data_IF_495753532226
#
_entry.id   IF_495753532226
#
_cell.length_a   1.000
_cell.length_b   1.000
_cell.length_c   1.000
_cell.angle_alpha   90.00
_cell.angle_beta   90.00
_cell.angle_gamma   90.00
#
_symmetry.space_group_name_H-M   'P 1'
#
loop_
_entity.id
_entity.type
_entity.pdbx_description
1 polymer ?
#
# COMPACT_ATOMS: atom_id res chain seq x y z
N UNK A 1 13.92 -9.13 -3.16
CA UNK A 1 12.97 -7.73 -3.85
C UNK A 1 11.48 -8.20 -3.01
N UNK A 2 11.11 -7.60 -1.78
CA UNK A 2 9.86 -7.67 -1.18
C UNK A 2 8.90 -7.01 -2.46
N UNK A 3 8.24 -8.13 -2.55
CA UNK A 3 7.06 -7.52 -3.51
C UNK A 3 6.05 -5.69 -3.26
N UNK A 4 6.14 -4.84 -4.28
CA UNK A 4 5.42 -3.50 -3.81
C UNK A 4 3.93 -4.14 -3.43
N UNK A 5 3.43 -3.50 -2.55
CA UNK A 5 1.79 -3.94 -2.42
C UNK A 5 1.15 -2.17 -2.76
N UNK A 6 0.13 -2.80 -3.08
CA UNK A 6 -1.32 -1.65 -3.61
C UNK A 6 -2.42 -1.69 -2.72
N UNK A 7 -2.43 -0.35 -1.97
CA UNK A 7 -3.92 -0.47 -1.31
C UNK A 7 -5.12 1.16 -2.21
N UNK A 8 -5.99 0.99 -1.62
CA UNK A 8 -7.12 2.25 -2.69
C UNK A 8 -7.84 2.71 -1.17
N UNK A 9 -7.37 4.01 -0.84
CA UNK A 9 -7.89 4.89 0.19
C UNK A 9 -9.81 4.79 -0.64
N UNK A 10 -10.83 4.33 0.48
CA UNK A 10 -12.40 4.76 0.37
C UNK A 10 -12.84 4.89 1.23
N UNK A 11 -12.56 6.05 2.11
CA UNK A 11 -13.07 6.16 3.47
C UNK A 11 -13.29 7.44 3.67
N UNK A 12 -14.21 8.04 2.44
CA UNK A 12 -14.81 9.24 1.94
C UNK A 12 -15.63 9.06 0.96
N UNK A 13 -16.66 10.43 0.56
CA UNK A 13 -17.33 9.97 -0.23
C UNK A 13 -18.78 9.05 0.22
N UNK A 14 -19.86 9.05 -0.83
CA UNK A 14 -20.90 8.33 -0.32
C UNK A 14 -20.90 6.53 -1.04
N UNK A 15 -21.60 5.77 -0.62
CA UNK A 15 -21.45 4.53 -1.02
C UNK A 15 -21.11 3.93 -2.61
N UNK A 16 -21.95 4.74 -2.96
CA UNK A 16 -21.95 4.64 -4.59
C UNK A 16 -20.96 4.85 -5.06
N UNK A 17 -20.08 5.97 -4.64
CA UNK A 17 -18.70 6.43 -5.19
C UNK A 17 -17.38 5.72 -4.39
N UNK A 18 -17.57 5.26 -3.30
CA UNK A 18 -16.71 4.43 -2.81
C UNK A 18 -16.63 3.04 -3.40
N UNK A 19 -17.74 2.53 -4.06
CA UNK A 19 -18.29 1.20 -4.24
C UNK A 19 -17.61 0.91 -6.03
N UNK A 20 -17.55 2.12 -6.30
CA UNK A 20 -17.32 2.36 -7.95
C UNK A 20 -15.60 2.21 -7.76
N UNK A 21 -15.13 2.89 -6.88
CA UNK A 21 -13.38 3.56 -6.51
C UNK A 21 -12.83 1.89 -6.24
N UNK A 22 -13.70 0.60 -5.33
CA UNK A 22 -13.37 -0.27 -5.16
C UNK A 22 -13.64 -1.69 -5.78
N UNK A 23 -14.17 -1.14 -6.40
CA UNK A 23 -14.93 -2.42 -7.78
C UNK A 23 -13.82 -2.34 -8.99
N UNK A 24 -13.52 -0.98 -9.14
CA UNK A 24 -12.34 -0.50 -10.25
C UNK A 24 -11.32 -0.99 -9.53
N UNK A 25 -10.70 -1.15 -8.43
CA UNK A 25 -9.76 -1.55 -7.18
C UNK A 25 -9.21 -2.92 -7.95
N UNK A 26 -10.36 -3.77 -7.30
CA UNK A 26 -10.67 -4.93 -7.61
C UNK A 26 -10.30 -5.63 -8.98
N UNK A 27 -10.90 -5.26 -10.12
CA UNK A 27 -10.66 -5.50 -11.30
C UNK A 27 -9.05 -4.95 -11.57
N UNK A 28 -8.13 -4.25 -11.08
CA UNK A 28 -6.71 -3.96 -11.46
C UNK A 28 -6.03 -4.28 -10.29
N UNK A 29 -6.10 -5.32 -9.59
CA UNK A 29 -5.53 -6.44 -8.90
C UNK A 29 -4.79 -5.61 -7.27
N UNK A 30 -5.58 -4.62 -6.72
CA UNK A 30 -5.62 -3.92 -5.82
C UNK A 30 -5.77 -4.45 -4.51
N UNK A 31 -4.90 -5.08 -3.45
CA UNK A 31 -4.30 -5.39 -2.65
C UNK A 31 -5.05 -5.62 -0.83
N UNK A 32 -4.90 -4.43 -1.32
CA UNK A 32 -6.29 -4.18 0.19
C UNK A 32 -6.77 -2.89 -0.06
N UNK A 33 -8.20 -2.82 0.56
CA UNK A 33 -9.05 -1.36 0.73
C UNK A 33 -9.08 -0.81 2.01
N UNK A 34 -8.53 0.74 2.43
CA UNK A 34 -8.88 1.12 3.19
C UNK A 34 -10.28 2.04 3.29
N UNK A 35 -11.30 1.55 4.28
CA UNK A 35 -12.28 2.04 4.12
C UNK A 35 -12.57 2.77 6.17
N UNK A 36 -13.68 3.64 5.95
CA UNK A 36 -13.99 4.38 6.97
C UNK A 36 -14.66 2.95 7.87
N UNK A 37 -15.16 3.22 9.85
CA UNK A 37 -16.11 2.29 10.11
C UNK A 37 -17.21 2.71 9.78
N UNK A 38 -17.88 1.72 9.81
CA UNK A 38 -18.57 1.36 9.47
C UNK A 38 -19.37 0.40 7.45
N UNK A 39 -17.96 -0.04 7.02
CA UNK A 39 -17.44 -0.47 6.22
C UNK A 39 -17.40 -1.83 5.76
N UNK A 40 -16.81 -2.29 6.78
CA UNK A 40 -16.03 -3.63 6.60
C UNK A 40 -17.14 -4.86 5.92
N UNK A 41 -18.17 -4.89 6.21
CA UNK A 41 -19.11 -6.26 5.95
C UNK A 41 -19.43 -5.45 4.51
N UNK A 42 -19.90 -4.30 4.18
CA UNK A 42 -20.05 -3.70 2.92
C UNK A 42 -19.28 -4.12 2.03
N UNK A 43 -17.96 -3.78 1.85
CA UNK A 43 -16.69 -4.41 1.10
C UNK A 43 -16.73 -5.80 1.20
N UNK A 44 -16.55 -6.23 1.94
CA UNK A 44 -16.09 -8.05 1.93
C UNK A 44 -17.84 -8.43 0.92
N UNK A 45 -18.55 -7.73 0.83
CA UNK A 45 -19.76 -8.34 -0.60
C UNK A 45 -19.60 -8.25 -1.83
N UNK A 46 -18.30 -6.92 -1.59
CA UNK A 46 -17.66 -6.44 -3.57
C UNK A 46 -17.02 -8.19 -4.11
N UNK A 47 -16.05 -8.44 -2.61
CA UNK A 47 -15.22 -9.58 -3.50
C UNK A 47 -14.17 -10.00 -2.34
N UNK A 48 -13.71 -10.51 -2.13
CA UNK A 48 -12.32 -11.55 -1.56
C UNK A 48 -11.12 -10.55 -1.81
N UNK A 49 -10.87 -9.65 -0.86
CA UNK A 49 -9.93 -8.26 -0.64
C UNK A 49 -9.38 -8.04 0.81
N UNK A 50 -8.10 -7.50 1.33
CA UNK A 50 -7.70 -7.40 2.63
C UNK A 50 -8.44 -6.23 2.93
N UNK A 51 -9.14 -6.12 4.13
CA UNK A 51 -9.59 -4.91 4.60
C UNK A 51 -9.15 -3.73 5.90
N UNK A 52 -8.39 -3.35 5.43
CA UNK A 52 -8.23 -2.06 6.76
C UNK A 52 -8.98 -0.82 7.02
N UNK A 53 -9.29 -1.08 8.62
CA UNK A 53 -9.99 -0.03 9.02
C UNK A 53 -10.09 0.17 10.39
N UNK A 54 -10.10 1.99 11.03
CA UNK A 54 -10.20 1.82 12.18
C UNK A 54 -11.22 1.11 13.11
N UNK A 55 -10.95 0.32 14.39
CA UNK A 55 -11.85 -0.11 15.14
C UNK A 55 -12.76 1.13 15.39
N UNK A 56 -14.23 0.35 14.65
CA UNK A 56 -15.40 0.57 15.36
C UNK A 56 -16.77 -0.07 15.33
N UNK A 57 -16.72 -1.22 14.71
CA UNK A 57 -17.93 -2.59 14.90
C UNK A 57 -17.68 -3.47 15.23
N UNK A 58 -18.96 -4.53 14.96
CA UNK A 58 -18.98 -5.79 15.31
C UNK A 58 -18.05 -6.78 14.92
N UNK A 59 -18.10 -6.53 13.61
CA UNK A 59 -17.09 -7.30 12.25
C UNK A 59 -15.38 -6.78 12.18
N UNK A 60 -14.62 -7.72 12.56
CA UNK A 60 -13.47 -7.19 12.59
C UNK A 60 -12.61 -6.91 11.00
N UNK A 61 -12.02 -5.88 10.82
CA UNK A 61 -11.49 -5.70 9.75
C UNK A 61 -9.76 -6.58 10.02
N UNK A 62 -9.57 -6.99 8.62
CA UNK A 62 -7.88 -7.66 8.82
C UNK A 62 -7.29 -6.67 8.69
N UNK A 63 -6.94 -5.60 8.85
CA UNK A 63 -5.32 -4.91 9.43
C UNK A 63 -6.68 -3.53 10.04
N UNK A 64 -6.13 -3.34 11.15
CA UNK A 64 -7.11 -2.90 12.36
C UNK A 64 -6.08 -0.75 11.90
N UNK A 65 -6.69 -0.18 11.68
CA UNK A 65 -5.87 1.24 11.08
C UNK A 65 -6.05 2.05 12.73
N UNK A 66 -4.81 2.94 13.27
CA UNK A 66 -4.61 3.44 14.55
C UNK A 66 -4.07 4.85 13.88
N UNK A 67 -4.86 5.74 14.37
CA UNK A 67 -4.56 7.19 13.63
C UNK A 67 -5.45 8.26 13.25
N UNK A 68 -6.43 7.93 11.96
CA UNK A 68 -7.73 8.51 11.61
C UNK A 68 -8.20 8.72 12.86
N UNK A 69 -9.03 9.52 13.02
CA UNK A 69 -9.88 10.65 13.77
C UNK A 69 -8.54 10.78 15.34
N UNK A 70 -7.58 10.55 15.15
CA UNK A 70 -6.59 10.52 16.55
C UNK A 70 -5.86 11.95 16.04
N UNK A 71 -4.07 11.45 17.19
CA UNK A 71 -3.34 12.05 16.65
C UNK A 71 -2.81 12.18 15.69
N UNK A 72 -2.46 11.24 14.68
CA UNK A 72 -2.21 10.92 13.69
C UNK A 72 -2.51 11.54 12.18
N UNK A 73 -3.80 11.86 12.31
CA UNK A 73 -4.34 12.25 11.26
C UNK A 73 -4.09 14.29 11.70
N UNK A 74 -4.21 14.15 13.04
CA UNK A 74 -4.11 15.60 13.72
C UNK A 74 -5.72 15.86 13.68
N UNK A 75 -6.55 15.14 13.90
CA UNK A 75 -7.68 15.94 14.34
C UNK A 75 -7.95 15.94 16.21
N UNK A 76 -6.87 14.83 16.50
CA UNK A 76 -6.32 15.34 17.64
C UNK A 76 -5.23 15.61 18.02
N UNK A 77 -4.61 16.84 19.07
CA UNK A 77 -3.85 17.68 18.83
C UNK A 77 -2.15 16.21 19.60
N UNK A 78 -0.91 16.04 18.66
CA UNK A 78 -0.23 15.58 19.26
C UNK A 78 0.40 15.76 20.44
N UNK A 79 0.97 14.59 22.01
CA UNK A 79 1.08 15.36 22.61
C UNK A 79 2.20 15.84 22.61
N UNK A 80 2.97 16.58 24.28
CA UNK A 80 4.78 17.24 24.45
C UNK A 80 5.49 16.25 24.12
N UNK A 81 4.88 15.02 24.72
CA UNK A 81 5.84 13.89 24.46
C UNK A 81 5.30 12.65 24.48
N UNK A 82 5.90 11.98 23.13
CA UNK A 82 5.45 10.56 22.67
C UNK A 82 4.88 9.43 23.14
N UNK A 83 5.63 9.42 24.07
CA UNK A 83 5.16 8.16 25.44
C UNK A 83 3.69 8.11 25.58
N UNK A 84 3.57 9.76 25.78
CA UNK A 84 1.77 9.57 26.46
C UNK A 84 0.87 9.91 25.16
N UNK A 85 0.63 9.45 23.47
CA UNK A 85 0.30 9.15 22.81
C UNK A 85 -0.85 8.04 23.53
N UNK A 86 -1.69 8.85 22.60
CA UNK A 86 -2.78 7.42 22.64
C UNK A 86 -3.43 6.67 21.67
N UNK A 87 -2.95 7.05 20.63
CA UNK A 87 -2.50 6.04 18.97
C UNK A 87 -1.26 5.08 19.41
N UNK A 88 0.06 5.35 19.93
CA UNK A 88 0.87 4.86 20.11
C UNK A 88 0.46 3.32 21.16
N UNK A 89 -0.32 3.88 21.91
CA UNK A 89 -0.65 2.97 22.93
C UNK A 89 -1.92 2.02 22.56
N UNK A 90 -2.25 2.43 21.69
CA UNK A 90 -3.43 1.70 21.34
C UNK A 90 -2.49 0.87 20.27
N UNK A 91 -1.96 1.31 19.51
CA UNK A 91 -0.78 0.68 18.48
C UNK A 91 -0.39 -0.87 19.29
N UNK A 92 0.45 -0.54 20.28
CA UNK A 92 1.09 -1.33 21.36
C UNK A 92 -0.01 -2.58 21.62
N UNK A 93 -0.77 -2.35 22.20
CA UNK A 93 -1.81 -2.92 22.68
C UNK A 93 -2.01 -3.85 21.90
N UNK A 94 -3.09 -3.59 20.52
CA UNK A 94 -3.78 -4.07 19.66
C UNK A 94 -2.21 -5.10 18.93
N UNK A 95 -1.05 -4.98 19.07
CA UNK A 95 -0.06 -5.59 18.40
C UNK A 95 0.32 -6.69 19.77
N UNK A 96 0.18 -6.47 20.84
CA UNK A 96 0.13 -7.33 21.69
C UNK A 96 -1.05 -8.08 22.14
N UNK A 97 -2.49 -8.41 21.55
CA UNK A 97 -3.40 -8.99 21.25
C UNK A 97 -3.21 -9.91 19.49
N UNK A 98 -2.17 -9.97 18.90
CA UNK A 98 -1.59 -10.44 18.25
C UNK A 98 -2.73 -9.85 16.73
N UNK A 99 -2.54 -8.69 16.38
CA UNK A 99 -4.15 -7.44 15.51
C UNK A 99 -2.58 -7.44 14.39
N UNK A 100 -3.06 -7.33 13.22
CA UNK A 100 -2.27 -6.53 12.11
C UNK A 100 -2.60 -5.26 12.20
N UNK A 101 -1.48 -4.60 12.82
CA UNK A 101 -1.74 -3.02 12.76
C UNK A 101 -1.26 -1.86 11.78
N UNK A 102 -1.77 -0.91 11.27
CA UNK A 102 -1.56 0.01 10.23
C UNK A 102 -1.61 1.13 10.93
N UNK A 103 -0.59 2.16 11.39
CA UNK A 103 -0.52 3.47 11.63
C UNK A 103 -0.90 4.15 10.68
N UNK A 104 -2.00 4.88 10.87
CA UNK A 104 -1.99 6.19 9.70
C UNK A 104 -1.35 7.40 10.33
N UNK A 105 -0.17 8.50 9.49
CA UNK A 105 -0.02 9.56 9.74
C UNK A 105 -0.17 10.50 8.70
N UNK A 106 -0.76 11.67 8.65
CA UNK A 106 -0.66 12.75 7.92
C UNK A 106 0.82 13.90 8.26
N UNK A 107 1.34 13.64 7.67
CA UNK A 107 3.18 14.28 7.33
C UNK A 107 2.70 15.83 7.44
N UNK A 108 2.52 16.80 8.38
CA UNK A 108 1.86 18.38 8.12
C UNK A 108 3.36 18.80 8.30
N UNK A 109 3.87 18.78 9.31
CA UNK A 109 5.29 18.94 9.98
C UNK A 109 6.42 18.04 10.51
N UNK A 110 7.59 18.64 10.99
CA UNK A 110 8.93 17.28 11.51
C UNK A 110 8.07 17.34 12.57
N UNK A 111 7.07 17.12 13.81
CA UNK A 111 7.09 16.06 14.69
C UNK A 111 5.74 15.23 14.27
N UNK A 112 5.14 15.51 13.27
CA UNK A 112 4.19 14.23 12.63
C UNK A 112 5.15 13.56 11.81
N UNK A 113 6.27 13.04 11.16
CA UNK A 113 7.44 12.51 10.91
C UNK A 113 8.13 12.39 11.94
N UNK A 114 8.30 12.46 13.05
CA UNK A 114 8.63 12.25 14.15
C UNK A 114 7.84 11.03 14.51
N UNK A 115 6.51 11.66 15.01
CA UNK A 115 5.45 10.55 15.41
C UNK A 115 5.36 9.22 14.55
N UNK A 116 5.19 9.49 12.88
CA UNK A 116 5.19 8.65 11.96
C UNK A 116 6.01 7.33 12.19
N UNK A 117 7.62 7.14 12.62
CA UNK A 117 8.82 6.65 13.02
C UNK A 117 8.21 5.99 14.29
N UNK A 118 8.27 6.83 15.31
CA UNK A 118 7.42 6.06 16.73
C UNK A 118 6.35 5.31 16.99
N UNK A 119 5.53 5.70 16.19
CA UNK A 119 4.04 4.98 15.66
C UNK A 119 4.54 3.49 14.41
N UNK A 120 5.59 3.89 14.03
CA UNK A 120 5.64 2.48 12.72
C UNK A 120 6.65 1.58 13.17
N UNK A 121 6.96 2.08 14.63
CA UNK A 121 8.05 0.89 15.07
C UNK A 121 6.70 -0.12 16.22
N UNK A 122 5.91 0.11 15.79
CA UNK A 122 4.88 -0.79 16.80
C UNK A 122 3.50 -1.39 16.10
N UNK A 123 3.99 -1.01 14.63
CA UNK A 123 2.66 -1.39 13.70
C UNK A 123 3.35 -1.96 12.68
N UNK A 124 2.36 -3.03 12.16
CA UNK A 124 3.00 -3.94 10.88
C UNK A 124 3.29 -3.20 9.15
N UNK A 125 2.00 -2.00 9.87
CA UNK A 125 2.52 -0.93 8.43
C UNK A 125 2.16 0.40 9.51
N UNK A 126 3.15 1.14 8.57
CA UNK A 126 2.86 2.82 8.42
C UNK A 126 2.82 3.27 6.79
N UNK A 127 0.70 3.91 6.97
CA UNK A 127 0.43 4.90 6.30
C UNK A 127 0.93 6.08 6.15
N UNK A 128 1.50 6.57 5.57
CA UNK A 128 2.33 8.00 5.42
C UNK A 128 1.60 8.91 4.47
N UNK A 129 0.98 9.86 4.87
CA UNK A 129 -0.15 10.69 3.91
C UNK A 129 0.88 12.38 3.77
N UNK A 130 1.46 13.02 2.81
CA UNK A 130 1.61 13.65 2.57
C UNK A 130 0.47 15.20 2.17
N UNK A 131 0.78 16.40 2.95
CA UNK A 131 -0.07 17.44 2.40
C UNK A 131 0.20 18.52 1.56
N UNK A 132 1.94 18.28 1.19
CA UNK A 132 2.29 18.87 0.01
C UNK A 132 3.59 17.98 0.11
N UNK A 133 3.71 17.12 -0.95
CA UNK A 133 4.14 16.09 -1.82
C UNK A 133 5.47 16.31 -1.43
N UNK A 134 6.61 16.11 -0.59
CA UNK A 134 8.39 16.11 -1.28
C UNK A 134 8.72 15.05 -0.90
N UNK A 135 9.98 14.60 -1.39
CA UNK A 135 10.98 13.59 -0.92
C UNK A 135 11.00 13.24 0.38
N UNK A 136 11.69 14.46 1.04
CA UNK A 136 12.53 14.76 2.41
C UNK A 136 11.42 13.62 3.56
N UNK A 137 10.55 14.01 3.09
CA UNK A 137 9.74 13.00 4.75
C UNK A 137 9.71 11.90 4.48
N UNK A 138 9.42 11.15 3.27
CA UNK A 138 9.30 9.71 3.30
C UNK A 138 10.78 8.79 3.58
N UNK A 139 11.73 9.94 2.78
CA UNK A 139 13.61 9.52 2.80
C UNK A 139 13.65 9.40 4.41
N UNK A 140 12.91 10.14 5.35
CA UNK A 140 13.55 10.42 6.93
C UNK A 140 12.72 9.37 7.33
N UNK A 141 11.69 8.69 6.82
CA UNK A 141 10.98 7.44 7.66
C UNK A 141 11.48 6.20 6.97
N UNK A 142 11.36 5.76 5.63
CA UNK A 142 12.64 4.58 5.53
C UNK A 142 14.01 4.99 6.03
N UNK A 143 14.56 5.92 6.18
CA UNK A 143 16.15 5.67 7.05
C UNK A 143 15.81 5.38 8.72
N UNK A 144 14.22 5.97 9.49
CA UNK A 144 14.40 5.66 10.42
C UNK A 144 13.45 4.86 11.00
N UNK A 145 13.15 3.65 9.95
CA UNK A 145 12.48 2.57 10.03
C UNK A 145 13.42 1.04 9.58
N UNK A 146 14.49 1.10 9.37
CA UNK A 146 15.55 0.69 8.27
C UNK A 146 15.30 -0.66 9.13
N UNK A 147 16.20 -1.07 10.67
CA UNK A 147 15.65 -1.82 10.89
C UNK A 147 14.57 -2.53 11.38
N UNK A 148 13.78 -1.71 11.44
CA UNK A 148 12.03 -2.25 11.75
C UNK A 148 11.18 -3.47 10.94
N UNK A 149 10.63 -3.78 11.60
CA UNK A 149 9.59 -5.14 10.40
C UNK A 149 8.40 -4.20 10.30
N UNK A 150 8.35 -3.35 9.60
CA UNK A 150 7.29 -2.18 9.55
C UNK A 150 7.57 -2.06 7.78
N UNK A 151 5.98 -2.66 7.46
CA UNK A 151 5.83 -1.97 5.12
C UNK A 151 5.44 -0.36 5.31
N UNK A 152 6.00 0.29 4.28
CA UNK A 152 5.79 1.51 4.52
C UNK A 152 4.78 1.90 3.45
N UNK A 153 3.62 2.61 3.68
CA UNK A 153 2.57 2.59 2.62
C UNK A 153 2.58 4.45 2.41
N UNK A 154 3.29 4.55 0.86
CA UNK A 154 3.06 6.04 0.89
C UNK A 154 1.92 6.77 0.60
N UNK A 155 0.88 7.25 0.65
CA UNK A 155 -0.14 8.00 -0.04
C UNK A 155 0.02 9.55 -1.07
N UNK A 156 -0.54 8.43 -2.23
CA UNK A 156 -0.60 9.12 -3.48
C UNK A 156 -1.55 9.22 -4.30
N UNK A 157 -1.43 10.32 -5.42
CA UNK A 157 -3.21 10.51 -6.07
C UNK A 157 -2.88 10.33 -7.53
N UNK A 158 -1.18 10.20 -7.84
CA UNK A 158 -1.36 10.33 -9.29
C UNK A 158 0.07 9.58 -9.60
N UNK A 159 0.24 8.52 -11.08
CA UNK A 159 1.50 7.88 -11.32
C UNK A 159 2.89 8.50 -11.23
N UNK A 160 2.73 9.89 -11.00
CA UNK A 160 3.92 10.59 -10.92
C UNK A 160 4.81 10.54 -9.34
N UNK A 161 3.51 10.53 -8.82
CA UNK A 161 3.86 10.58 -7.14
C UNK A 161 4.36 8.91 -6.82
N UNK A 162 3.16 8.19 -7.08
CA UNK A 162 3.49 6.30 -7.14
C UNK A 162 4.87 5.89 -7.65
N UNK A 163 5.55 6.80 -8.83
CA UNK A 163 6.74 6.54 -9.09
C UNK A 163 8.11 6.62 -8.46
N UNK A 164 7.64 7.83 -8.05
CA UNK A 164 9.00 8.49 -6.77
C UNK A 164 8.53 8.15 -5.48
N UNK A 165 7.05 7.57 -4.94
CA UNK A 165 7.43 7.08 -3.90
C UNK A 165 8.59 5.52 -4.08
N UNK A 166 8.11 4.78 -4.75
CA UNK A 166 8.68 3.51 -4.89
C UNK A 166 10.09 3.78 -5.05
N UNK A 167 10.69 4.69 -5.92
CA UNK A 167 12.19 4.89 -6.20
C UNK A 167 12.98 5.33 -5.24
N UNK A 168 12.50 6.14 -4.46
CA UNK A 168 12.97 6.91 -3.64
C UNK A 168 14.11 6.21 -2.79
N UNK A 169 14.92 6.37 -2.75
CA UNK A 169 16.18 5.74 -1.94
C UNK A 169 16.76 4.50 -2.17
N UNK A 170 16.50 4.35 -3.98
CA UNK A 170 16.82 2.82 -4.27
C UNK A 170 15.95 1.20 -3.69
N UNK A 171 15.25 1.80 -2.31
CA UNK A 171 14.87 0.85 -2.13
C UNK A 171 13.33 1.26 -1.75
N UNK A 172 12.53 2.15 -1.84
CA UNK A 172 11.23 2.88 -1.90
C UNK A 172 10.78 2.37 -0.64
N UNK A 173 9.06 3.34 -0.57
CA UNK A 173 8.21 2.82 0.13
C UNK A 173 7.47 1.32 -0.16
N UNK A 174 7.13 0.63 0.50
CA UNK A 174 6.99 -0.40 0.22
C UNK A 174 5.75 -0.67 -0.23
N UNK A 175 4.67 0.29 -0.29
CA UNK A 175 3.54 0.16 -0.95
C UNK A 175 3.33 1.70 -1.42
N UNK A 176 2.08 1.89 -1.77
CA UNK A 176 1.47 3.37 -2.07
C UNK A 176 -0.60 2.59 -1.61
N UNK A 177 -0.68 4.09 -1.22
CA UNK A 177 -2.49 4.39 -0.70
C UNK A 177 -2.38 4.82 -2.06
N UNK A 178 -3.59 4.65 -2.96
CA UNK A 178 -4.09 5.35 -4.02
C UNK A 178 -5.26 6.27 -3.01
N UNK A 179 -5.15 7.23 -3.73
CA UNK A 179 -6.44 8.51 -2.87
C UNK A 179 -6.47 9.75 -4.56
N UNK A 180 -7.31 8.45 -5.37
CA UNK A 180 -8.29 9.14 -6.34
C UNK A 180 -9.56 8.95 -6.87
N UNK A 181 -10.55 9.71 -7.28
CA UNK A 181 -11.73 8.84 -8.00
C UNK A 181 -11.25 8.67 -9.58
N UNK A 182 -10.25 8.56 -10.02
CA UNK A 182 -10.61 8.77 -11.36
C UNK A 182 -9.82 7.21 -11.97
N UNK A 183 -10.51 6.32 -12.37
CA UNK A 183 -10.16 4.86 -12.60
C UNK A 183 -9.16 4.55 -13.32
N UNK A 184 -9.37 5.63 -14.65
CA UNK A 184 -8.01 5.56 -15.37
C UNK A 184 -6.85 5.68 -14.53
N UNK A 185 -6.62 6.52 -13.54
CA UNK A 185 -5.69 6.64 -12.22
C UNK A 185 -5.22 6.16 -11.93
N UNK A 186 -5.92 4.70 -11.51
CA UNK A 186 -6.31 3.63 -10.47
C UNK A 186 -5.15 2.64 -11.09
N UNK A 187 -5.28 2.37 -12.30
CA UNK A 187 -4.73 1.64 -13.24
C UNK A 187 -3.18 2.03 -13.52
N UNK A 188 -3.32 3.38 -14.20
CA UNK A 188 -1.99 3.98 -13.67
C UNK A 188 -0.89 3.66 -13.12
N UNK A 189 -1.22 3.96 -11.55
CA UNK A 189 -0.97 3.49 -10.60
C UNK A 189 -0.10 2.16 -10.23
N UNK A 190 -1.65 1.42 -10.61
CA UNK A 190 -0.83 0.08 -10.41
C UNK A 190 -0.09 -0.58 -11.16
N UNK A 191 0.44 -0.09 -12.61
CA UNK A 191 0.85 -0.40 -13.85
C UNK A 191 2.45 0.04 -12.85
N UNK A 192 2.26 1.24 -12.16
CA UNK A 192 3.59 1.37 -11.87
C UNK A 192 4.06 0.45 -11.11
N UNK A 193 3.33 0.16 -10.09
CA UNK A 193 4.02 -0.85 -8.87
C UNK A 193 4.29 -1.49 -9.43
N UNK A 194 3.28 -2.65 -9.84
CA UNK A 194 3.56 -3.78 -10.84
C UNK A 194 5.10 -4.34 -12.00
N UNK A 195 5.15 -2.89 -12.02
CA UNK A 195 6.69 -2.63 -13.15
C UNK A 195 7.80 -2.56 -12.12
N UNK A 196 7.71 -2.25 -11.04
CA UNK A 196 8.90 -1.69 -10.03
C UNK A 196 9.26 -2.96 -9.81
N UNK A 197 8.29 -3.89 -9.60
CA UNK A 197 8.46 -5.48 -8.76
C UNK A 197 9.36 -6.37 -10.19
N UNK A 198 9.15 -6.09 -11.10
CA UNK A 198 9.47 -6.76 -12.57
C UNK A 198 10.95 -6.55 -12.58
N UNK A 199 12.01 -7.32 -12.43
CA UNK A 199 12.98 -7.29 -12.43
C UNK A 199 13.54 -7.64 -13.92
N UNK A 200 14.53 -6.41 -14.52
CA UNK A 200 14.77 -6.29 -15.78
C UNK A 200 15.84 -7.43 -15.71
N UNK A 201 15.44 -8.47 -16.36
CA UNK A 201 16.04 -9.89 -17.19
C UNK A 201 16.79 -9.60 -18.78
N UNK A 202 17.82 -9.19 -18.86
CA UNK A 202 18.57 -8.90 -19.82
C UNK A 202 18.66 -10.14 -20.95
N UNK A 203 18.30 -10.08 -22.08
CA UNK A 203 18.36 -10.99 -23.01
C UNK A 203 19.64 -11.70 -23.39
N UNK A 204 20.17 -13.16 -23.23
CA UNK A 204 21.07 -13.40 -22.99
C UNK A 204 21.66 -14.34 -24.31
N UNK A 205 22.63 -14.37 -25.02
CA UNK A 205 22.73 -15.16 -26.52
C UNK A 205 22.79 -16.53 -26.19
N UNK A 206 22.37 -17.98 -26.13
CA UNK A 206 22.57 -19.07 -26.00
C UNK A 206 23.00 -19.56 -27.55
N UNK A 207 23.71 -20.50 -27.35
CA UNK A 207 24.19 -21.30 -28.20
C UNK A 207 23.66 -22.62 -28.16
N UNK A 208 23.01 -22.59 -29.35
CA UNK A 208 22.80 -24.36 -29.83
C UNK A 208 23.95 -25.13 -29.92
N UNK A 209 24.03 -26.53 -28.64
CA UNK A 209 24.78 -27.52 -28.96
C UNK A 209 24.51 -28.27 -29.40
N UNK A 210 23.75 -29.22 -29.36
CA UNK A 210 23.00 -29.98 -29.86
C UNK A 210 21.35 -30.02 -30.22
N UNK A 211 20.73 -31.09 -31.42
CA UNK A 211 19.59 -30.88 -32.35
C UNK A 211 19.09 -32.61 -32.00
N UNK A 212 18.49 -33.12 -31.20
CA UNK A 212 18.10 -34.55 -31.21
C UNK A 212 16.58 -34.60 -31.12
N UNK A 213 16.17 -35.97 -31.91
CA UNK A 213 14.96 -35.58 -31.95
C UNK A 213 14.14 -36.71 -30.41
N UNK A 214 12.91 -35.62 -29.65
CA UNK A 214 12.73 -36.21 -28.98
C UNK A 214 11.41 -36.52 -28.90
N UNK A 215 10.88 -37.57 -28.46
CA UNK A 215 9.90 -38.90 -28.43
C UNK A 215 8.73 -37.22 -28.71
N UNK A 216 7.31 -38.23 -28.12
CA UNK A 216 5.91 -37.50 -27.87
C UNK A 216 6.46 -36.79 -26.68
N UNK A 217 6.14 -35.38 -26.45
CA UNK A 217 5.75 -34.56 -25.34
C UNK A 217 4.43 -34.09 -24.96
N UNK A 218 4.26 -33.41 -23.95
CA UNK A 218 2.73 -32.61 -23.62
C UNK A 218 3.13 -30.98 -24.53
N UNK A 219 2.31 -30.69 -24.91
CA UNK A 219 2.08 -29.24 -25.24
C UNK A 219 1.59 -28.45 -24.21
N UNK A 220 2.52 -27.42 -24.31
CA UNK A 220 1.82 -26.28 -22.88
C UNK A 220 1.84 -25.00 -23.72
N UNK A 221 0.57 -24.42 -23.97
CA UNK A 221 0.80 -22.96 -24.46
C UNK A 221 1.14 -22.41 -23.31
N UNK A 222 2.03 -20.96 -23.31
CA UNK A 222 2.28 -20.05 -22.30
C UNK A 222 1.53 -18.61 -23.49
N UNK A 223 0.53 -18.41 -22.28
CA UNK A 223 0.03 -16.36 -22.73
C UNK A 223 1.03 -15.60 -22.23
N UNK A 224 1.65 -14.93 -22.91
CA UNK A 224 2.14 -13.87 -22.45
C UNK A 224 1.76 -12.11 -22.75
N UNK A 225 0.29 -12.46 -23.25
CA UNK A 225 -0.87 -11.24 -23.41
C UNK A 225 -0.03 -10.14 -22.42
N UNK A 226 -0.43 -10.52 -21.22
CA UNK A 226 -0.55 -9.44 -20.07
C UNK A 226 0.79 -8.54 -20.02
N UNK A 227 1.81 -9.27 -20.80
CA UNK A 227 3.12 -8.63 -20.57
C UNK A 227 3.15 -7.55 -21.87
N UNK A 228 2.46 -7.62 -22.95
CA UNK A 228 2.19 -7.09 -23.83
C UNK A 228 1.59 -5.65 -24.53
N UNK A 229 1.78 -4.59 -24.73
CA UNK A 229 1.58 -3.19 -25.00
C UNK A 229 0.41 -3.73 -25.58
N UNK A 230 -0.34 -2.57 -26.47
CA UNK A 230 -1.32 -2.41 -27.64
C UNK A 230 -0.74 -2.63 -29.20
N UNK A 231 -0.79 -3.67 -29.96
CA UNK A 231 -0.05 -3.88 -30.93
C UNK A 231 0.95 -4.82 -31.00
N UNK A 232 1.86 -5.24 -30.05
CA UNK A 232 2.66 -6.12 -29.56
C UNK A 232 2.47 -7.71 -29.93
N UNK A 233 1.12 -8.24 -30.13
CA UNK A 233 0.69 -9.75 -30.78
C UNK A 233 0.67 -9.56 -32.09
#
# INVERSE_FOLDING_TARGET
MSTKTTWIKADTGNWDAQKQRITTSLESGVECVLVSEGRVGKVRELGDIMVASPVAEDIMPDIVVVGINGEGDGTQPLPTNLTGSMDIITAEKLASEGKTVAGYVVIRDKKYEQFAVELGRVCDYLIAVGTDWKVIPLENMIAGLFDEDVAIIAGVQDADEAKLAIETLEHGADGVLIDTDDPSEIKRIVGVVERSGIPTVPLQVARVTVVEPKGMGDRVCVDTCSLMSVGEG
#
